data_IF_064585261806
#
_entry.id   IF_064585261806
#
_cell.length_a   1.000
_cell.length_b   1.000
_cell.length_c   1.000
_cell.angle_alpha   90.00
_cell.angle_beta   90.00
_cell.angle_gamma   90.00
#
_symmetry.space_group_name_H-M   'P 1'
#
loop_
_entity.id
_entity.type
_entity.pdbx_description
1 polymer ?
#
# COMPACT_ATOMS: atom_id res chain seq x y z
N UNK A 1 -10.16 -14.72 -13.25
CA UNK A 1 -11.07 -13.75 -12.73
C UNK A 1 -11.66 -12.57 -12.95
N UNK A 2 -12.51 -12.36 -13.45
CA UNK A 2 -13.21 -11.10 -13.92
C UNK A 2 -12.73 -9.66 -13.51
N UNK A 3 -11.94 -9.16 -14.27
CA UNK A 3 -10.91 -8.13 -13.37
C UNK A 3 -11.84 -6.62 -14.19
N UNK A 4 -12.74 -6.43 -13.82
CA UNK A 4 -14.01 -5.72 -14.40
C UNK A 4 -13.58 -4.01 -14.68
N UNK A 5 -13.62 -3.10 -15.01
CA UNK A 5 -13.51 -1.74 -15.04
C UNK A 5 -14.53 -0.83 -13.86
N UNK A 6 -15.96 -1.94 -13.33
CA UNK A 6 -16.50 -1.17 -12.47
C UNK A 6 -15.86 -2.19 -10.84
N UNK A 7 -14.49 -2.81 -10.73
CA UNK A 7 -14.03 -2.94 -9.72
C UNK A 7 -13.20 -2.48 -9.44
N UNK A 8 -12.28 -1.37 -10.22
CA UNK A 8 -11.61 -0.26 -9.84
C UNK A 8 -12.16 1.26 -9.08
N UNK A 9 -13.05 1.05 -10.22
CA UNK A 9 -14.04 2.35 -9.67
C UNK A 9 -14.49 2.29 -8.48
N UNK A 10 -15.01 0.86 -7.77
CA UNK A 10 -15.18 0.88 -6.60
C UNK A 10 -14.31 0.95 -5.60
N UNK A 11 -12.89 0.50 -5.55
CA UNK A 11 -11.56 0.37 -4.87
C UNK A 11 -11.47 2.17 -4.84
N UNK A 12 -11.56 3.00 -6.02
CA UNK A 12 -11.10 4.24 -6.07
C UNK A 12 -12.23 4.85 -5.42
N UNK A 13 -13.37 4.77 -5.18
CA UNK A 13 -14.53 5.31 -4.59
C UNK A 13 -13.80 5.18 -2.92
N UNK A 14 -13.96 3.40 -2.98
CA UNK A 14 -13.99 3.45 -1.04
C UNK A 14 -12.64 3.87 -0.90
N UNK A 15 -11.47 4.66 -1.26
CA UNK A 15 -10.26 4.85 -1.18
C UNK A 15 -10.68 6.43 -1.06
N UNK A 16 -11.41 7.27 -1.71
CA UNK A 16 -12.03 8.59 -1.51
C UNK A 16 -12.63 8.65 0.11
N UNK A 17 -13.54 7.95 0.13
CA UNK A 17 -14.36 7.78 1.45
C UNK A 17 -14.16 7.89 2.31
N UNK A 18 -12.81 6.97 2.57
CA UNK A 18 -11.61 6.69 3.67
C UNK A 18 -11.14 7.91 3.63
N UNK A 19 -10.43 8.61 3.04
CA UNK A 19 -9.91 9.70 2.80
C UNK A 19 -10.66 10.83 3.05
N UNK A 20 -11.83 10.99 2.91
CA UNK A 20 -12.63 11.83 3.22
C UNK A 20 -13.20 11.36 4.89
N UNK A 21 -13.52 10.68 5.25
CA UNK A 21 -13.93 10.45 6.74
C UNK A 21 -12.28 10.94 7.47
N UNK A 22 -11.09 10.33 7.15
CA UNK A 22 -9.87 10.63 7.61
C UNK A 22 -9.54 12.06 8.04
N UNK A 23 -10.24 12.96 7.11
CA UNK A 23 -10.54 14.47 6.84
C UNK A 23 -11.22 15.16 8.12
N UNK A 24 -12.55 14.49 8.69
CA UNK A 24 -13.25 14.68 9.12
C UNK A 24 -13.08 14.82 10.63
N UNK A 25 -11.99 13.89 11.16
CA UNK A 25 -11.32 13.61 11.95
C UNK A 25 -9.86 14.62 12.51
N UNK A 26 -9.59 15.81 11.38
CA UNK A 26 -8.85 16.33 12.07
C UNK A 26 -8.33 17.07 13.25
N UNK A 27 -7.80 16.98 13.64
CA UNK A 27 -7.89 17.15 14.81
C UNK A 27 -7.22 16.58 16.19
N UNK A 28 -7.70 15.44 16.05
CA UNK A 28 -7.63 14.15 17.08
C UNK A 28 -6.44 13.57 16.74
N UNK A 29 -5.76 12.95 17.31
CA UNK A 29 -4.59 12.03 17.41
C UNK A 29 -5.06 10.81 16.48
N UNK A 30 -4.45 10.85 15.27
CA UNK A 30 -4.73 9.50 14.26
C UNK A 30 -5.04 8.27 15.32
N UNK A 31 -3.65 8.39 15.97
CA UNK A 31 -3.24 6.52 16.98
C UNK A 31 -4.89 6.53 18.02
N UNK A 32 -5.77 7.55 18.36
CA UNK A 32 -6.56 7.02 19.18
C UNK A 32 -8.25 6.62 18.52
N UNK A 33 -7.67 6.29 17.21
CA UNK A 33 -9.18 5.96 16.26
C UNK A 33 -8.20 5.02 15.32
N UNK A 34 -8.08 4.09 15.86
CA UNK A 34 -7.24 2.46 15.06
C UNK A 34 -8.34 2.14 14.24
N UNK A 35 -9.83 2.39 13.93
CA UNK A 35 -10.66 1.57 12.87
C UNK A 35 -10.79 2.73 11.52
N UNK A 36 -10.42 4.15 11.75
CA UNK A 36 -9.65 4.74 10.17
C UNK A 36 -8.86 4.53 9.50
N UNK A 37 -7.74 4.24 10.59
CA UNK A 37 -5.90 3.60 9.54
C UNK A 37 -6.30 2.22 9.19
N UNK A 38 -7.17 1.66 10.06
CA UNK A 38 -7.12 0.09 9.77
C UNK A 38 -8.08 0.13 8.32
N UNK A 39 -8.92 0.55 8.40
CA UNK A 39 -9.71 0.95 6.98
C UNK A 39 -9.15 1.21 5.97
N UNK A 40 -8.23 2.39 5.92
CA UNK A 40 -7.64 3.37 4.45
C UNK A 40 -6.24 1.61 4.49
N UNK A 41 -5.66 1.34 5.52
CA UNK A 41 -4.77 0.02 5.10
C UNK A 41 -5.86 -1.02 4.39
N UNK A 42 -6.54 -1.49 5.15
CA UNK A 42 -7.67 -2.59 3.70
C UNK A 42 -7.56 -2.46 2.52
N UNK A 43 -8.12 -0.67 2.11
CA UNK A 43 -8.21 -0.22 0.76
C UNK A 43 -7.02 0.17 0.20
N UNK A 44 -5.65 0.34 0.78
CA UNK A 44 -4.38 0.44 0.18
C UNK A 44 -4.30 -1.68 -0.35
N UNK A 45 -4.29 -1.87 0.42
CA UNK A 45 -3.76 -3.41 0.60
C UNK A 45 -5.00 -4.08 -0.88
N UNK A 46 -5.95 -3.64 -0.55
CA UNK A 46 -6.92 -4.15 -1.98
C UNK A 46 -6.69 -3.63 -3.33
N UNK A 47 -6.26 -1.99 -2.88
CA UNK A 47 -5.47 -1.51 -4.34
C UNK A 47 -4.11 -2.00 -5.04
N UNK A 48 -3.46 -2.52 -4.00
CA UNK A 48 -2.02 -2.87 -4.36
C UNK A 48 -1.98 -4.53 -4.74
N UNK A 49 -2.79 -4.87 -4.27
CA UNK A 49 -3.37 -6.15 -4.63
C UNK A 49 -4.01 -6.86 -5.97
N UNK A 50 -4.87 -5.42 -6.51
CA UNK A 50 -5.50 -5.63 -7.75
C UNK A 50 -4.67 -5.77 -8.87
N UNK A 51 -5.23 -6.91 -9.44
CA UNK A 51 -4.37 -7.23 -10.93
C UNK A 51 -2.54 -7.50 -10.39
N UNK A 52 -2.52 -7.86 -9.24
CA UNK A 52 -1.05 -8.33 -9.31
C UNK A 52 -0.90 -9.66 -9.81
N UNK A 53 -0.16 -9.75 -10.21
CA UNK A 53 0.42 -11.18 -11.27
C UNK A 53 0.72 -11.73 -10.27
N UNK A 54 0.35 -13.11 -9.44
CA UNK A 54 0.48 -14.08 -8.41
C UNK A 54 1.58 -14.57 -9.29
N UNK A 55 3.04 -14.36 -8.75
CA UNK A 55 4.18 -14.72 -9.15
C UNK A 55 4.46 -15.65 -8.04
N UNK A 56 4.03 -15.40 -7.05
CA UNK A 56 4.67 -16.63 -5.90
C UNK A 56 4.02 -17.31 -4.88
N UNK A 57 3.83 -17.86 -3.88
CA UNK A 57 2.72 -18.27 -3.35
C UNK A 57 2.08 -17.77 -2.26
N UNK A 58 2.96 -16.66 -1.66
CA UNK A 58 2.39 -16.11 -0.77
C UNK A 58 2.79 -14.52 -1.77
N UNK A 59 1.70 -14.12 -1.48
CA UNK A 59 0.97 -12.71 -1.65
C UNK A 59 1.50 -11.47 -0.83
N UNK A 60 1.95 -11.91 0.25
CA UNK A 60 2.39 -11.01 0.80
C UNK A 60 4.40 -11.12 0.65
N UNK A 61 5.12 -11.85 0.55
CA UNK A 61 6.09 -11.80 0.01
C UNK A 61 6.27 -10.85 -1.39
N UNK A 62 5.59 -11.17 -2.08
CA UNK A 62 5.13 -10.61 -3.26
C UNK A 62 4.94 -8.95 -3.30
N UNK A 63 4.36 -8.47 -2.33
CA UNK A 63 3.74 -6.87 -1.79
C UNK A 63 5.15 -6.77 -1.32
N UNK A 64 5.95 -7.34 -0.48
CA UNK A 64 6.85 -6.66 0.32
C UNK A 64 8.38 -6.46 -0.57
N UNK A 65 8.35 -7.58 -1.77
CA UNK A 65 9.20 -7.04 -3.15
C UNK A 65 9.38 -5.99 -3.76
N UNK A 66 7.77 -5.44 -3.92
CA UNK A 66 7.20 -4.78 -4.98
C UNK A 66 7.33 -3.26 -3.36
N UNK A 67 6.86 -3.42 -2.45
CA UNK A 67 7.19 -2.00 -1.37
C UNK A 67 9.19 -1.73 -1.49
N UNK A 68 9.26 -2.90 -1.10
CA UNK A 68 11.37 -3.04 -1.62
C UNK A 68 11.85 -1.98 -3.00
N UNK A 69 11.00 -2.29 -3.84
CA UNK A 69 11.67 -1.84 -5.02
C UNK A 69 10.52 -0.12 -5.15
N UNK A 70 9.55 -0.01 -4.69
CA UNK A 70 9.28 1.30 -4.42
C UNK A 70 9.85 2.45 -3.77
N UNK A 71 10.56 2.07 -2.67
CA UNK A 71 11.34 2.76 -1.60
C UNK A 71 12.90 3.05 -1.94
N UNK A 72 13.35 1.89 -2.59
CA UNK A 72 14.63 1.60 -3.61
C UNK A 72 15.73 3.02 -3.24
N UNK A 73 14.85 4.11 -4.05
CA UNK A 73 15.94 4.90 -4.29
C UNK A 73 15.69 6.62 -3.41
N UNK A 74 15.26 6.06 -2.09
CA UNK A 74 15.01 6.89 -0.93
C UNK A 74 15.49 6.61 0.54
N UNK A 75 17.38 6.81 0.75
CA UNK A 75 17.64 6.19 1.81
C UNK A 75 16.68 6.24 3.04
N UNK A 76 16.24 7.08 3.22
CA UNK A 76 14.99 7.36 4.72
C UNK A 76 13.95 6.32 4.55
N UNK A 77 13.56 5.94 3.32
CA UNK A 77 12.70 4.78 3.48
C UNK A 77 13.26 3.32 3.34
N UNK A 78 14.04 3.10 2.82
CA UNK A 78 15.13 2.08 3.26
C UNK A 78 14.81 1.78 4.81
N UNK A 79 15.56 2.97 5.11
CA UNK A 79 15.75 2.87 7.13
C UNK A 79 14.02 2.08 7.71
N UNK A 80 13.01 2.85 7.44
CA UNK A 80 12.01 2.27 7.41
C UNK A 80 11.98 1.03 7.37
N UNK A 81 11.94 0.53 5.95
CA UNK A 81 11.33 -0.85 5.64
C UNK A 81 12.80 -2.14 6.46
N UNK A 82 13.37 -1.29 7.27
CA UNK A 82 14.45 -2.25 7.76
C UNK A 82 13.99 -2.47 9.45
N UNK A 83 13.34 -0.77 9.79
CA UNK A 83 12.70 -1.29 11.04
C UNK A 83 11.43 -2.20 11.64
N UNK A 84 10.77 -2.10 10.32
CA UNK A 84 9.35 -2.70 10.65
C UNK A 84 9.70 -4.29 9.62
N UNK A 85 11.11 -4.50 8.79
CA UNK A 85 11.16 -6.32 8.67
C UNK A 85 11.20 -7.06 9.68
N UNK A 86 9.64 -7.96 9.38
CA UNK A 86 9.86 -9.34 10.46
C UNK A 86 10.08 -10.57 9.00
N UNK A 87 11.03 -11.39 9.26
CA UNK A 87 10.93 -12.25 8.33
C UNK A 87 9.85 -13.63 8.73
N UNK A 88 9.67 -13.65 10.01
CA UNK A 88 8.68 -14.68 10.14
C UNK A 88 7.35 -14.32 10.20
N UNK A 89 6.70 -13.00 9.64
CA UNK A 89 5.91 -12.43 9.52
C UNK A 89 5.80 -11.51 8.31
N UNK A 90 5.85 -11.62 7.03
CA UNK A 90 5.62 -10.63 6.20
C UNK A 90 4.81 -9.98 5.77
N UNK A 91 3.49 -10.43 6.39
CA UNK A 91 1.92 -10.17 6.70
C UNK A 91 2.24 -8.55 7.69
N UNK A 92 2.74 -8.79 8.65
CA UNK A 92 2.98 -7.59 9.68
C UNK A 92 3.67 -6.71 9.13
N UNK A 93 4.97 -6.87 8.57
CA UNK A 93 5.92 -5.85 7.39
C UNK A 93 4.80 -5.06 6.93
N UNK A 94 4.10 -5.66 5.73
CA UNK A 94 3.40 -5.20 4.93
C UNK A 94 2.57 -3.81 5.60
N UNK A 95 1.94 -4.59 6.68
CA UNK A 95 0.79 -4.15 7.72
C UNK A 95 1.19 -2.60 8.29
N UNK A 96 2.40 -3.09 8.44
CA UNK A 96 3.22 -1.68 9.46
C UNK A 96 3.84 -0.39 8.34
N UNK A 97 4.09 -1.11 7.10
CA UNK A 97 4.71 -0.39 6.22
C UNK A 97 3.79 0.66 5.41
N UNK A 98 2.53 0.71 5.34
CA UNK A 98 1.22 1.20 5.03
C UNK A 98 0.80 2.10 6.34
N UNK A 99 0.97 1.82 7.16
CA UNK A 99 0.87 2.54 8.99
C UNK A 99 1.28 3.64 8.91
N UNK A 100 2.79 3.03 9.09
CA UNK A 100 4.38 3.71 9.36
C UNK A 100 3.92 5.39 7.96
N UNK A 101 3.73 4.87 6.78
CA UNK A 101 4.02 5.88 5.38
C UNK A 101 2.54 6.92 5.57
N UNK A 102 1.91 6.23 6.26
CA UNK A 102 0.32 7.33 6.35
C UNK A 102 0.89 8.31 7.82
N UNK A 103 1.12 7.66 8.80
CA UNK A 103 1.71 8.19 10.01
C UNK A 103 2.31 9.56 9.56
N UNK A 104 3.55 9.00 9.03
CA UNK A 104 4.33 9.80 8.65
C UNK A 104 4.42 10.43 6.98
N UNK A 105 3.12 10.64 6.70
CA UNK A 105 2.79 11.34 5.54
C UNK A 105 3.64 11.40 4.24
N UNK A 106 3.81 9.84 4.02
CA UNK A 106 5.16 9.78 2.89
C UNK A 106 4.55 8.81 2.11
N UNK A 107 3.12 8.03 2.32
CA UNK A 107 2.42 7.32 1.43
C UNK A 107 2.27 7.32 0.08
N UNK A 108 1.83 8.61 -0.62
CA UNK A 108 2.05 9.44 -2.03
C UNK A 108 3.50 9.25 -2.06
N UNK A 109 4.16 9.75 -1.68
CA UNK A 109 5.69 10.02 -2.19
C UNK A 109 6.21 8.90 -2.53
N UNK A 110 5.99 7.46 -1.91
CA UNK A 110 6.85 6.42 -1.85
C UNK A 110 6.03 5.53 -3.02
N UNK A 111 4.47 5.85 -3.40
CA UNK A 111 3.82 5.82 -4.44
C UNK A 111 4.09 5.97 -5.58
N UNK A 112 4.26 7.40 -5.90
CA UNK A 112 4.76 8.16 -6.96
C UNK A 112 5.82 7.86 -7.82
N UNK A 113 7.08 6.85 -7.03
CA UNK A 113 8.00 6.03 -7.78
C UNK A 113 7.48 5.12 -8.71
N UNK A 114 6.48 4.47 -9.14
CA UNK A 114 5.43 3.73 -9.01
C UNK A 114 5.20 4.53 -10.63
N UNK A 115 4.61 5.76 -10.99
CA UNK A 115 3.87 6.58 -11.85
C UNK A 115 4.79 6.63 -13.34
N UNK A 116 5.84 6.54 -13.26
CA UNK A 116 6.99 6.12 -14.78
C UNK A 116 7.37 4.60 -14.19
N UNK A 117 8.02 3.58 -13.36
CA UNK A 117 8.44 2.75 -13.07
C UNK A 117 7.53 2.00 -14.16
N UNK A 118 7.78 2.04 -15.36
CA UNK A 118 7.11 0.74 -16.37
C UNK A 118 7.31 -0.45 -16.05
N UNK A 119 8.83 -0.70 -15.88
CA UNK A 119 9.20 -2.02 -15.60
C UNK A 119 8.68 -2.61 -14.37
N UNK A 120 8.29 -2.26 -12.94
CA UNK A 120 7.34 -2.66 -12.41
C UNK A 120 6.26 -2.95 -12.34
N UNK A 121 5.53 -1.84 -13.18
CA UNK A 121 3.98 -2.36 -13.64
C UNK A 121 4.24 -3.93 -14.29
N UNK A 122 5.31 -3.79 -15.35
CA UNK A 122 5.07 -5.25 -16.05
C UNK A 122 5.56 -6.32 -15.02
N UNK A 123 6.55 -6.21 -14.05
CA UNK A 123 6.98 -6.89 -13.43
C UNK A 123 5.78 -7.63 -12.67
N UNK A 124 5.16 -6.52 -11.77
CA UNK A 124 4.15 -7.00 -10.63
C UNK A 124 2.81 -6.75 -11.04
N UNK A 125 2.13 -6.47 -12.06
CA UNK A 125 1.32 -6.06 -12.38
C UNK A 125 0.51 -6.23 -13.86
N UNK A 126 -0.64 -7.38 -14.10
CA UNK A 126 -1.15 -7.47 -15.61
C UNK A 126 -1.34 -6.46 -16.56
N UNK A 127 -1.17 -6.30 -17.04
CA UNK A 127 -1.71 -4.92 -18.63
C UNK A 127 -2.69 -5.41 -18.94
N UNK A 128 -3.89 -4.10 -19.22
CA UNK A 128 -5.00 -4.56 -19.21
C UNK A 128 -5.48 -4.22 -20.53
#
# INVERSE_FOLDING_TARGET
MNNSPSSVNSLLSNLKSTIELLIQFRGDSLTTKYGAIERLRLVILAILTHSLKHNTHDIYEQLWQLIVRLNANSQRYIHLLQDIYHKENIRQSVEQWIDQSVISQCLSQQLSCAEHDNDLFEQYYYRK
#
